data_IF_812412943616
#
_entry.id   IF_812412943616
#
_cell.length_a   1.000
_cell.length_b   1.000
_cell.length_c   1.000
_cell.angle_alpha   90.00
_cell.angle_beta   90.00
_cell.angle_gamma   90.00
#
_symmetry.space_group_name_H-M   'P 1'
#
loop_
_entity.id
_entity.type
_entity.pdbx_description
1 polymer ?
#
# COMPACT_ATOMS: atom_id res chain seq x y z
N UNK A 1 4.86 8.13 -36.19
CA UNK A 1 4.75 6.59 -35.22
C UNK A 1 5.32 6.56 -34.18
N UNK A 2 4.81 7.90 -33.23
CA UNK A 2 5.55 8.53 -31.92
C UNK A 2 4.86 6.91 -31.29
N UNK A 3 5.89 6.14 -30.33
CA UNK A 3 6.48 5.05 -29.77
C UNK A 3 5.57 6.35 -28.09
N UNK A 4 4.57 5.85 -28.04
CA UNK A 4 4.54 6.43 -25.99
C UNK A 4 5.29 5.08 -24.84
N UNK A 5 6.24 5.69 -24.43
CA UNK A 5 6.52 4.56 -23.47
C UNK A 5 5.60 4.55 -22.31
N UNK A 6 4.97 3.97 -22.13
CA UNK A 6 4.39 3.70 -20.54
C UNK A 6 5.04 3.31 -19.86
N UNK A 7 5.95 3.62 -19.12
CA UNK A 7 6.76 3.15 -17.96
C UNK A 7 7.08 3.84 -16.90
N UNK A 8 6.62 3.69 -15.86
CA UNK A 8 6.84 4.24 -14.21
C UNK A 8 5.86 4.77 -13.76
N UNK A 9 4.85 3.96 -13.64
CA UNK A 9 3.80 4.73 -11.94
C UNK A 9 4.13 3.56 -10.63
N UNK A 10 5.67 3.73 -10.61
CA UNK A 10 6.19 3.40 -8.88
C UNK A 10 7.38 4.61 -9.08
N UNK A 11 6.46 5.76 -7.74
CA UNK A 11 7.24 6.86 -7.87
C UNK A 11 8.57 6.75 -7.06
N UNK A 12 9.48 7.11 -8.55
CA UNK A 12 10.78 8.31 -8.15
C UNK A 12 10.42 8.96 -8.99
N UNK A 13 10.26 10.18 -7.90
CA UNK A 13 9.97 11.63 -8.17
C UNK A 13 11.74 11.95 -8.16
N UNK A 14 12.51 12.05 -9.18
CA UNK A 14 13.64 12.11 -9.85
C UNK A 14 13.47 13.84 -9.52
N UNK A 15 13.91 14.64 -8.70
CA UNK A 15 13.59 15.99 -8.70
C UNK A 15 15.58 16.58 -8.98
N UNK A 16 15.25 16.69 -9.97
CA UNK A 16 16.57 17.45 -10.69
C UNK A 16 16.69 18.94 -9.69
N UNK A 17 17.62 19.10 -8.94
CA UNK A 17 17.98 20.49 -8.59
C UNK A 17 19.79 20.29 -9.06
N UNK A 18 20.14 21.37 -10.02
CA UNK A 18 20.81 21.66 -9.64
C UNK A 18 21.03 23.56 -9.13
N UNK A 19 22.01 23.27 -7.89
CA UNK A 19 22.54 24.27 -7.90
C UNK A 19 23.43 24.19 -6.53
N UNK A 20 24.55 24.17 -6.25
CA UNK A 20 25.75 23.72 -4.74
C UNK A 20 25.60 25.08 -4.22
N UNK A 21 25.07 25.09 -3.20
CA UNK A 21 25.37 25.71 -2.09
C UNK A 21 25.21 25.35 -0.84
N UNK A 22 26.08 24.90 0.15
CA UNK A 22 26.12 24.29 1.59
C UNK A 22 25.76 25.70 2.27
N UNK A 23 24.72 25.33 2.88
CA UNK A 23 23.95 25.89 4.37
C UNK A 23 24.18 25.13 5.07
N UNK A 24 24.93 25.41 6.19
CA UNK A 24 24.81 24.46 7.43
C UNK A 24 23.16 24.91 7.90
N UNK A 25 22.33 23.75 8.36
CA UNK A 25 20.89 23.82 9.15
C UNK A 25 21.38 24.34 10.99
N UNK A 26 20.37 25.42 10.34
CA UNK A 26 20.49 26.09 12.17
C UNK A 26 19.06 25.07 12.31
N UNK A 27 19.24 24.68 13.60
CA UNK A 27 18.24 24.32 14.37
C UNK A 27 16.98 25.31 14.70
N UNK A 28 16.05 24.15 13.72
CA UNK A 28 14.65 24.91 13.55
C UNK A 28 13.68 24.48 15.09
N UNK A 29 14.14 24.84 16.05
CA UNK A 29 12.81 24.87 17.13
C UNK A 29 11.08 24.84 16.17
N UNK A 30 11.09 23.27 16.99
CA UNK A 30 9.44 22.56 16.63
C UNK A 30 8.25 23.57 17.12
N UNK A 31 7.64 24.86 16.32
CA UNK A 31 6.52 25.14 17.33
C UNK A 31 5.71 24.22 17.84
N UNK A 32 5.33 24.27 18.87
CA UNK A 32 4.66 23.55 20.31
C UNK A 32 3.14 23.29 19.60
N UNK A 33 3.10 22.09 20.05
CA UNK A 33 1.64 20.93 20.08
C UNK A 33 0.72 21.76 20.12
N UNK A 34 -0.14 22.16 19.36
CA UNK A 34 -1.33 22.92 19.32
C UNK A 34 -1.83 23.13 18.25
N UNK A 35 -2.83 22.34 17.83
CA UNK A 35 -3.55 22.00 16.65
C UNK A 35 -4.87 21.21 17.18
N UNK A 36 -5.50 21.31 18.14
CA UNK A 36 -6.79 20.15 18.16
C UNK A 36 -7.64 20.30 16.96
N UNK A 37 -7.17 19.09 15.99
CA UNK A 37 -8.23 19.16 15.03
C UNK A 37 -9.76 18.63 15.80
N UNK A 38 -10.89 19.15 16.10
CA UNK A 38 -12.39 18.69 15.85
C UNK A 38 -12.27 17.11 15.07
N UNK A 39 -12.31 16.30 15.69
CA UNK A 39 -12.63 14.55 15.05
C UNK A 39 -13.48 14.50 16.61
N UNK A 40 -14.58 14.59 15.70
CA UNK A 40 -15.63 14.12 16.54
C UNK A 40 -14.93 12.86 17.24
N UNK A 41 -15.21 12.76 18.70
CA UNK A 41 -14.75 11.08 19.40
C UNK A 41 -15.85 9.70 18.17
N UNK A 42 -14.80 9.38 17.53
CA UNK A 42 -15.05 8.32 16.82
C UNK A 42 -14.14 7.29 17.46
N UNK A 43 -15.00 6.42 18.72
CA UNK A 43 -14.24 5.18 18.72
C UNK A 43 -14.10 4.47 17.59
N UNK A 44 -12.61 3.85 17.81
CA UNK A 44 -12.40 3.03 16.74
C UNK A 44 -13.38 2.76 15.48
N UNK A 45 -12.63 2.47 14.21
CA UNK A 45 -14.00 2.83 12.87
C UNK A 45 -14.82 1.57 12.57
N UNK A 46 -16.41 1.73 12.43
CA UNK A 46 -16.97 0.91 12.53
C UNK A 46 -16.65 -0.57 12.29
N UNK A 47 -17.12 -1.65 12.43
CA UNK A 47 -16.74 -2.86 11.30
C UNK A 47 -17.11 -2.91 10.18
N UNK A 48 -15.85 -2.89 8.80
CA UNK A 48 -16.10 -3.00 7.56
C UNK A 48 -15.42 -1.58 7.36
N UNK A 49 -14.90 -0.84 7.85
CA UNK A 49 -14.55 0.22 7.40
C UNK A 49 -13.26 0.27 5.85
N UNK A 50 -13.51 0.92 5.01
CA UNK A 50 -12.65 0.68 4.06
C UNK A 50 -11.51 2.25 4.40
N UNK A 51 -10.26 1.80 4.60
CA UNK A 51 -9.41 3.36 4.35
C UNK A 51 -8.61 3.25 2.89
N UNK A 52 -8.06 4.66 2.54
CA UNK A 52 -7.80 4.67 1.22
C UNK A 52 -7.07 6.22 0.89
N UNK A 53 -6.28 6.55 0.10
CA UNK A 53 -5.70 7.51 -0.49
C UNK A 53 -6.67 8.15 -1.49
N UNK A 54 -6.62 9.01 -1.11
CA UNK A 54 -7.59 10.15 -2.83
C UNK A 54 -7.32 11.84 -2.93
N UNK A 55 -7.01 11.85 -4.05
CA UNK A 55 -6.68 12.68 -4.90
C UNK A 55 -7.98 14.06 -4.53
N UNK A 56 -9.22 13.86 -4.54
CA UNK A 56 -10.68 14.47 -4.29
C UNK A 56 -10.87 15.75 -3.64
N UNK A 57 -9.87 16.26 -3.09
CA UNK A 57 -9.59 17.78 -2.25
C UNK A 57 -8.75 18.33 -2.73
N UNK A 58 -7.70 18.02 -3.97
CA UNK A 58 -6.73 18.84 -4.48
C UNK A 58 -5.56 17.86 -5.20
N UNK A 59 -4.68 18.89 -5.47
CA UNK A 59 -3.18 18.32 -6.13
C UNK A 59 -2.42 17.60 -5.04
N UNK A 60 -2.83 17.23 -3.59
CA UNK A 60 -1.95 16.45 -2.75
C UNK A 60 -3.26 15.13 -2.11
N UNK A 61 -2.55 13.59 -2.66
CA UNK A 61 -3.10 13.11 -1.52
C UNK A 61 -3.19 12.91 -0.24
N UNK A 62 -4.43 12.21 0.14
CA UNK A 62 -4.95 12.67 1.90
C UNK A 62 -5.40 11.13 2.00
N UNK A 63 -5.48 10.91 2.73
CA UNK A 63 -6.47 9.79 3.92
C UNK A 63 -7.65 9.79 4.30
N UNK A 64 -8.73 8.55 3.66
CA UNK A 64 -9.98 8.90 3.43
C UNK A 64 -10.19 7.59 4.69
N UNK A 65 -11.66 7.72 4.76
CA UNK A 65 -11.96 6.46 5.35
C UNK A 65 -13.77 6.29 4.71
N UNK A 66 -14.48 4.99 4.17
CA UNK A 66 -15.68 4.65 4.10
C UNK A 66 -16.16 3.71 4.57
N UNK A 67 -17.08 3.14 4.62
CA UNK A 67 -18.17 2.25 4.76
C UNK A 67 -17.92 1.01 3.49
N UNK A 68 -18.14 -0.28 3.80
CA UNK A 68 -17.96 -1.22 2.76
C UNK A 68 -18.69 -1.10 1.61
N UNK A 69 -19.37 -0.38 1.16
CA UNK A 69 -20.44 0.07 0.47
C UNK A 69 -19.94 1.05 -0.79
N UNK A 70 -19.06 1.74 -0.25
CA UNK A 70 -18.61 2.96 -0.57
C UNK A 70 -19.25 4.25 -0.06
N UNK A 71 -20.01 4.19 0.91
CA UNK A 71 -21.16 5.43 1.51
C UNK A 71 -20.12 5.58 2.90
N UNK A 72 -20.15 7.10 3.21
CA UNK A 72 -19.83 7.93 4.72
C UNK A 72 -18.28 8.26 4.08
N UNK A 73 -17.79 8.18 3.08
CA UNK A 73 -16.74 9.08 2.61
C UNK A 73 -16.25 9.99 3.77
N UNK A 74 -14.86 10.06 4.30
CA UNK A 74 -14.39 10.89 5.50
C UNK A 74 -12.75 11.68 5.29
N UNK A 75 -12.40 12.47 5.06
CA UNK A 75 -11.36 12.81 5.33
C UNK A 75 -10.67 12.53 6.70
N UNK A 76 -9.37 11.51 6.85
CA UNK A 76 -8.72 11.70 7.99
C UNK A 76 -7.50 12.22 8.12
N UNK A 77 -7.01 12.75 7.15
CA UNK A 77 -5.56 13.74 7.04
C UNK A 77 -5.18 14.42 6.19
N UNK A 78 -4.45 15.60 7.41
CA UNK A 78 -4.57 17.02 6.13
C UNK A 78 -2.82 17.56 6.82
N UNK A 79 -2.60 19.07 6.19
CA UNK A 79 -1.46 19.37 6.06
C UNK A 79 -0.81 19.01 5.12
N UNK A 80 0.46 19.14 4.79
CA UNK A 80 1.83 19.23 3.62
C UNK A 80 1.70 18.38 3.31
N UNK A 81 2.16 17.64 2.11
CA UNK A 81 2.34 16.53 1.30
C UNK A 81 1.71 15.53 1.29
N UNK A 82 1.94 14.37 0.61
CA UNK A 82 1.23 12.93 0.02
C UNK A 82 1.09 12.09 1.14
N UNK A 83 0.02 11.87 1.66
CA UNK A 83 -0.32 10.87 2.22
C UNK A 83 -0.49 9.57 1.78
N UNK A 84 -0.24 8.57 1.66
CA UNK A 84 -0.57 7.43 0.97
C UNK A 84 0.11 5.76 1.09
N UNK A 85 -0.75 4.60 0.45
CA UNK A 85 -0.80 3.68 1.12
C UNK A 85 -1.21 3.37 2.42
N UNK A 86 -2.41 3.48 2.99
CA UNK A 86 -2.61 3.56 3.90
C UNK A 86 -2.93 2.24 4.31
N UNK A 87 -2.76 1.42 6.12
CA UNK A 87 -2.98 0.48 7.03
C UNK A 87 -3.47 0.45 7.36
N UNK A 88 -4.55 -0.08 8.08
CA UNK A 88 -5.12 -0.17 9.33
C UNK A 88 -4.97 -1.00 10.60
N UNK A 89 -4.77 -0.48 11.63
CA UNK A 89 -4.62 -1.59 12.55
C UNK A 89 -5.58 -2.55 13.29
N UNK A 90 -5.22 -4.13 13.61
CA UNK A 90 -6.15 -5.03 13.74
C UNK A 90 -7.13 -4.38 15.01
N UNK A 91 -6.80 -3.78 15.55
CA UNK A 91 -7.76 -2.87 16.39
C UNK A 91 -8.91 -2.28 16.18
N UNK A 92 -8.23 -1.06 14.77
CA UNK A 92 -9.11 -0.11 14.17
C UNK A 92 -9.10 1.01 14.79
N UNK A 93 -7.73 1.20 15.65
CA UNK A 93 -7.77 2.74 16.25
C UNK A 93 -6.63 3.03 15.63
N UNK A 94 -5.48 2.47 14.72
CA UNK A 94 -4.61 3.38 14.33
C UNK A 94 -4.17 2.85 12.67
N UNK A 95 -4.45 4.43 11.89
CA UNK A 95 -3.88 3.93 10.29
C UNK A 95 -1.87 4.25 10.11
N UNK A 96 -1.09 3.18 9.99
CA UNK A 96 -0.57 3.58 9.38
C UNK A 96 -0.03 3.96 7.59
N UNK A 97 0.70 4.96 7.76
CA UNK A 97 0.74 5.25 5.80
C UNK A 97 2.00 6.22 5.71
N UNK A 98 2.34 6.18 4.62
CA UNK A 98 3.59 6.53 3.98
C UNK A 98 2.76 8.31 3.57
N UNK A 99 4.08 8.87 4.02
CA UNK A 99 4.04 10.34 3.56
C UNK A 99 5.37 10.95 3.63
N UNK A 100 5.22 11.99 2.90
CA UNK A 100 6.33 13.09 2.60
C UNK A 100 6.31 14.81 2.94
N UNK A 101 5.66 14.69 4.45
CA UNK A 101 5.09 15.84 4.72
C UNK A 101 6.50 16.35 5.51
N UNK A 102 7.76 15.76 5.78
CA UNK A 102 9.24 15.87 6.75
C UNK A 102 9.61 16.20 5.41
N UNK A 103 9.52 15.85 3.82
CA UNK A 103 10.59 16.10 2.93
C UNK A 103 11.07 14.72 2.02
N UNK A 104 11.35 13.53 3.12
CA UNK A 104 11.31 12.39 1.91
C UNK A 104 9.70 11.67 2.96
N UNK A 105 9.88 10.24 1.83
CA UNK A 105 8.68 9.55 2.25
C UNK A 105 8.97 8.92 3.40
N UNK A 106 8.18 9.09 4.75
CA UNK A 106 8.13 8.22 6.15
C UNK A 106 7.12 7.35 6.29
N UNK A 107 7.13 6.59 7.28
CA UNK A 107 5.86 5.54 7.79
C UNK A 107 5.08 6.80 9.22
N UNK A 108 4.03 6.79 8.79
CA UNK A 108 3.44 7.85 10.39
C UNK A 108 2.60 6.73 11.14
N UNK A 109 2.40 6.99 12.19
CA UNK A 109 0.55 6.38 12.29
C UNK A 109 0.13 7.53 13.16
N UNK A 110 -0.97 7.10 12.74
CA UNK A 110 -2.10 8.08 12.98
C UNK A 110 -3.21 7.70 14.02
N UNK A 111 -3.31 8.25 15.28
CA UNK A 111 -4.29 7.35 16.54
C UNK A 111 -5.44 8.41 15.71
N UNK A 112 -6.68 7.19 15.28
CA UNK A 112 -7.85 8.04 15.13
C UNK A 112 -8.76 8.50 16.46
N UNK A 113 -8.26 7.79 17.85
CA UNK A 113 -8.86 8.15 18.86
C UNK A 113 -8.57 9.56 19.53
N UNK A 114 -7.28 10.36 19.21
CA UNK A 114 -7.30 11.51 19.69
C UNK A 114 -6.49 12.18 18.65
N UNK A 115 -6.25 11.87 17.52
CA UNK A 115 -5.70 12.23 16.50
C UNK A 115 -4.11 12.64 16.55
N UNK A 116 -3.49 11.94 17.40
CA UNK A 116 -1.82 12.04 17.28
C UNK A 116 -1.22 11.58 16.20
N UNK A 117 -0.30 12.01 15.89
CA UNK A 117 0.46 11.54 14.78
C UNK A 117 1.99 11.31 14.91
N UNK A 118 2.29 9.92 14.98
CA UNK A 118 3.79 9.48 15.21
C UNK A 118 4.58 9.47 13.94
N UNK A 119 6.21 9.49 13.72
CA UNK A 119 6.74 9.32 13.01
C UNK A 119 7.39 7.76 13.52
N UNK A 120 7.12 6.92 12.76
CA UNK A 120 8.04 5.61 13.27
C UNK A 120 9.14 5.27 12.44
N UNK A 121 9.42 5.77 11.43
CA UNK A 121 10.44 4.96 10.68
C UNK A 121 11.88 6.06 10.73
N UNK A 122 11.34 7.04 10.90
CA UNK A 122 12.52 8.50 11.57
C UNK A 122 12.92 8.63 10.19
N UNK A 123 13.98 8.39 9.34
CA UNK A 123 14.93 7.94 8.67
C UNK A 123 15.16 9.05 7.48
N UNK A 124 16.64 9.18 6.99
CA UNK A 124 17.00 10.12 5.68
C UNK A 124 16.51 9.21 4.51
N UNK A 125 15.69 7.92 4.33
CA UNK A 125 15.90 7.03 3.54
C UNK A 125 14.50 7.28 3.25
N UNK A 126 13.76 6.92 1.89
CA UNK A 126 12.69 6.76 1.63
C UNK A 126 11.86 5.25 1.55
N UNK A 127 10.84 5.53 3.07
CA UNK A 127 10.15 4.37 3.42
C UNK A 127 8.84 4.39 3.13
N UNK A 128 7.91 3.50 2.74
CA UNK A 128 6.88 3.17 1.77
C UNK A 128 6.09 2.29 2.34
N UNK A 129 4.67 1.48 1.83
CA UNK A 129 3.87 0.70 1.87
C UNK A 129 3.86 -0.12 3.24
N UNK A 130 3.79 0.61 4.59
CA UNK A 130 3.42 0.22 5.55
C UNK A 130 2.55 -1.39 5.76
N UNK A 131 2.73 -2.16 6.77
CA UNK A 131 1.39 -3.30 6.86
C UNK A 131 1.79 -3.45 8.65
N UNK A 132 0.26 -3.21 9.10
CA UNK A 132 0.22 -4.09 10.48
C UNK A 132 0.39 -5.45 10.23
N UNK A 133 1.23 -6.14 11.22
CA UNK A 133 1.45 -7.22 11.88
C UNK A 133 0.10 -7.88 12.25
N UNK A 134 -0.55 -8.75 12.01
CA UNK A 134 -1.67 -9.67 12.61
C UNK A 134 -2.27 -9.05 14.18
N UNK A 135 -1.11 -8.76 14.86
CA UNK A 135 -1.32 -9.06 16.92
C UNK A 135 -0.97 -7.34 16.71
N UNK A 136 -0.89 -6.23 15.66
CA UNK A 136 -1.09 -4.68 15.97
C UNK A 136 0.26 -4.08 16.78
N UNK A 137 1.38 -5.16 16.88
CA UNK A 137 2.53 -4.59 17.44
C UNK A 137 3.80 -4.21 16.42
N UNK A 138 3.47 -4.65 15.39
CA UNK A 138 4.68 -4.73 14.41
C UNK A 138 3.81 -4.38 12.93
N UNK A 139 5.25 -3.18 12.28
CA UNK A 139 4.38 -2.92 11.04
C UNK A 139 6.05 -3.01 10.28
N UNK A 140 5.40 -3.97 8.85
CA UNK A 140 6.39 -4.27 8.01
C UNK A 140 6.35 -2.88 7.01
N UNK A 141 7.30 -2.34 6.18
CA UNK A 141 7.57 -1.70 4.94
C UNK A 141 8.60 -1.98 4.49
N UNK A 142 8.51 -1.32 3.20
CA UNK A 142 10.00 -1.23 2.32
C UNK A 142 11.05 0.26 2.59
N UNK A 143 12.20 0.21 2.26
CA UNK A 143 13.45 1.03 2.99
C UNK A 143 14.19 0.85 2.09
N UNK A 144 14.87 2.26 1.63
CA UNK A 144 15.96 1.85 0.48
C UNK A 144 17.33 2.41 1.89
N UNK A 145 17.25 2.17 3.07
CA UNK A 145 18.12 2.66 4.01
C UNK A 145 19.08 1.92 4.06
N UNK A 146 19.26 0.60 3.61
CA UNK A 146 20.77 -0.20 2.86
C UNK A 146 21.40 -0.16 1.72
N UNK A 147 20.69 0.95 0.82
CA UNK A 147 21.35 1.37 -0.39
C UNK A 147 20.07 1.05 -1.30
N UNK A 148 19.73 -0.21 -1.46
CA UNK A 148 18.36 -0.83 -2.15
C UNK A 148 17.65 -0.91 -1.30
N UNK A 149 15.96 -1.26 -2.37
CA UNK A 149 14.78 -1.57 -1.19
C UNK A 149 15.05 -2.67 -0.49
N UNK A 150 15.07 -2.98 0.60
CA UNK A 150 14.76 -3.85 1.35
C UNK A 150 13.30 -3.98 2.26
N UNK A 151 12.86 -5.26 2.84
CA UNK A 151 11.71 -4.91 3.71
C UNK A 151 12.08 -5.12 5.16
N UNK A 152 12.01 -4.34 6.00
CA UNK A 152 11.96 -3.83 7.23
C UNK A 152 10.45 -3.97 8.11
N UNK A 153 10.54 -4.30 9.57
CA UNK A 153 9.91 -4.01 10.38
C UNK A 153 10.19 -3.10 11.54
N UNK A 154 9.27 -2.76 12.37
CA UNK A 154 9.41 -2.06 13.08
C UNK A 154 8.06 -1.87 14.29
N UNK A 155 8.22 -2.02 15.35
CA UNK A 155 7.67 -2.00 16.39
C UNK A 155 6.68 -0.82 16.18
N UNK A 156 5.06 -0.88 16.70
CA UNK A 156 4.21 0.56 16.52
C UNK A 156 4.85 1.75 17.13
N UNK A 157 5.49 1.63 18.43
CA UNK A 157 5.80 3.23 18.73
C UNK A 157 7.64 3.27 18.07
N UNK A 158 7.93 2.74 16.70
CA UNK A 158 8.89 3.17 16.58
C UNK A 158 10.29 2.63 16.76
N UNK A 159 9.90 1.89 17.80
CA UNK A 159 11.45 0.91 18.33
C UNK A 159 11.45 -0.33 17.52
N UNK A 160 12.67 -0.93 18.17
CA UNK A 160 13.07 -2.32 17.72
C UNK A 160 12.78 -2.75 15.73
N UNK A 161 13.74 -1.42 15.47
CA UNK A 161 13.64 -1.69 13.62
C UNK A 161 14.90 -2.86 13.42
N UNK A 162 14.19 -3.66 12.43
CA UNK A 162 14.91 -5.47 11.99
C UNK A 162 14.64 -4.71 10.41
N UNK A 163 15.87 -5.16 9.68
CA UNK A 163 15.79 -5.93 8.29
C UNK A 163 15.43 -7.36 8.41
N UNK A 164 14.09 -7.82 7.62
CA UNK A 164 13.86 -9.30 7.05
C UNK A 164 14.29 -9.37 6.00
N UNK A 165 14.59 -8.63 4.71
CA UNK A 165 15.20 -8.62 3.62
C UNK A 165 16.63 -7.96 3.84
N UNK A 166 18.05 -8.39 3.04
CA UNK A 166 19.24 -8.28 3.08
C UNK A 166 19.79 -8.11 1.40
N UNK A 167 19.12 -8.63 0.67
CA UNK A 167 19.35 -9.07 -0.41
C UNK A 167 19.55 -8.12 -1.63
N UNK A 168 21.13 -8.31 -2.68
CA UNK A 168 20.80 -7.09 -3.82
C UNK A 168 19.56 -6.44 -4.72
N UNK A 169 18.61 -8.07 -4.79
CA UNK A 169 17.24 -7.42 -5.14
C UNK A 169 16.59 -6.49 -4.97
N UNK A 170 15.82 -5.57 -5.65
CA UNK A 170 15.01 -4.60 -5.03
C UNK A 170 13.58 -5.68 -4.22
N UNK A 171 13.49 -5.64 -3.16
CA UNK A 171 12.37 -6.15 -2.20
C UNK A 171 11.23 -5.29 -1.52
N UNK A 172 10.24 -4.84 -2.39
CA UNK A 172 9.10 -3.86 -2.24
C UNK A 172 7.58 -4.84 -1.79
N UNK A 173 6.62 -4.08 -1.45
CA UNK A 173 5.53 -4.18 -1.05
C UNK A 173 5.67 -5.59 0.06
N UNK A 174 5.93 -5.27 1.33
CA UNK A 174 5.31 -6.75 2.02
C UNK A 174 4.10 -6.82 2.13
N UNK A 175 3.62 -8.05 2.45
CA UNK A 175 2.63 -8.05 3.14
C UNK A 175 2.16 -9.24 4.29
N UNK A 176 1.90 -9.20 5.33
CA UNK A 176 1.74 -10.14 6.39
C UNK A 176 0.84 -11.59 6.44
N UNK A 177 1.54 -12.57 6.32
CA UNK A 177 0.44 -13.66 7.02
C UNK A 177 -0.37 -13.25 8.11
N UNK A 178 -1.82 -14.36 7.59
CA UNK A 178 -2.18 -14.25 9.18
C UNK A 178 -1.97 -14.46 10.25
N UNK A 179 -0.86 -15.04 10.53
CA UNK A 179 -0.31 -15.83 11.58
C UNK A 179 0.87 -14.96 12.00
N UNK A 180 1.17 -14.16 10.99
CA UNK A 180 2.01 -13.55 11.58
C UNK A 180 3.55 -13.96 11.63
N UNK A 181 4.01 -14.96 10.65
CA UNK A 181 5.00 -15.74 11.00
C UNK A 181 5.71 -15.11 9.79
N UNK A 182 5.19 -14.97 8.42
CA UNK A 182 5.50 -15.01 7.49
C UNK A 182 5.64 -13.66 6.43
N UNK A 183 6.12 -13.20 5.75
CA UNK A 183 5.91 -11.65 4.73
C UNK A 183 5.82 -12.21 3.16
N UNK A 184 5.28 -11.94 2.62
CA UNK A 184 5.18 -12.17 1.32
C UNK A 184 5.30 -10.74 0.61
N UNK A 185 6.04 -10.62 -0.05
CA UNK A 185 6.66 -9.39 -0.72
C UNK A 185 7.08 -9.57 -2.12
N UNK A 186 7.32 -8.67 -2.86
CA UNK A 186 7.81 -8.44 -4.15
C UNK A 186 9.42 -8.65 -4.50
N UNK A 187 10.62 -9.47 -5.28
CA UNK A 187 11.77 -9.52 -5.09
C UNK A 187 11.92 -9.53 -6.74
N UNK A 188 12.51 -8.24 -7.13
CA UNK A 188 12.66 -8.03 -8.69
C UNK A 188 11.53 -8.63 -9.44
N UNK A 189 11.26 -9.52 -10.02
CA UNK A 189 10.03 -9.09 -10.89
C UNK A 189 8.96 -10.14 -10.01
N UNK A 190 8.83 -10.81 -9.35
CA UNK A 190 8.43 -12.16 -8.82
C UNK A 190 7.78 -11.93 -7.11
N UNK A 191 6.78 -12.66 -6.94
CA UNK A 191 6.45 -12.65 -5.91
C UNK A 191 7.62 -14.13 -4.94
N UNK A 192 7.99 -13.22 -3.98
CA UNK A 192 8.39 -14.29 -2.38
C UNK A 192 7.94 -13.89 -1.27
N UNK A 193 7.78 -14.97 -0.86
CA UNK A 193 7.80 -14.87 0.91
C UNK A 193 8.74 -15.40 1.91
N UNK A 194 9.03 -15.03 2.77
CA UNK A 194 9.95 -15.43 3.93
C UNK A 194 9.89 -15.08 5.41
N UNK A 195 10.30 -16.03 6.38
CA UNK A 195 10.08 -15.99 7.68
C UNK A 195 9.59 -14.20 8.40
N UNK A 196 9.27 -13.78 8.91
CA UNK A 196 9.12 -12.26 9.15
C UNK A 196 10.16 -12.06 10.48
N UNK A 197 10.74 -13.23 11.08
CA UNK A 197 11.88 -13.04 12.01
C UNK A 197 12.73 -11.92 11.85
N UNK A 198 13.44 -12.00 10.46
CA UNK A 198 14.04 -11.04 9.88
C UNK A 198 15.33 -12.07 9.40
N UNK A 199 16.64 -11.57 9.04
CA UNK A 199 17.83 -11.91 8.30
C UNK A 199 17.51 -12.89 7.21
N UNK A 200 16.57 -12.92 6.24
CA UNK A 200 16.23 -13.64 5.44
C UNK A 200 16.20 -15.05 5.26
N UNK A 201 15.34 -15.51 6.53
CA UNK A 201 15.39 -16.87 6.73
C UNK A 201 13.75 -16.98 5.87
N UNK A 202 14.53 -18.60 5.26
CA UNK A 202 13.48 -19.09 4.31
C UNK A 202 13.06 -18.77 3.53
N UNK A 203 13.49 -17.92 2.76
CA UNK A 203 12.95 -17.15 1.45
C UNK A 203 12.75 -18.38 0.32
N UNK A 204 11.34 -18.21 0.00
CA UNK A 204 11.01 -19.09 -1.71
C UNK A 204 10.03 -18.12 -2.05
N UNK A 205 10.58 -18.40 -3.89
CA UNK A 205 9.83 -17.63 -4.85
C UNK A 205 8.20 -18.73 -5.09
N UNK A 206 7.40 -17.69 -5.42
CA UNK A 206 6.04 -18.34 -5.41
C UNK A 206 5.82 -18.52 -7.31
N UNK A 207 6.44 -17.25 -7.92
CA UNK A 207 6.42 -16.79 -9.37
C UNK A 207 7.23 -17.06 -9.77
N UNK A 208 7.24 -17.58 -11.30
CA UNK A 208 8.24 -18.09 -12.22
C UNK A 208 8.21 -17.66 -13.52
N UNK A 209 7.37 -17.04 -14.17
CA UNK A 209 7.24 -16.54 -15.43
C UNK A 209 8.21 -15.32 -15.74
N UNK A 210 9.14 -15.90 -16.82
CA UNK A 210 10.15 -14.85 -17.38
C UNK A 210 9.30 -13.82 -18.02
N UNK A 211 9.56 -12.69 -17.97
CA UNK A 211 9.75 -11.86 -18.29
C UNK A 211 8.22 -11.00 -17.93
N UNK A 212 7.43 -11.19 -17.20
CA UNK A 212 6.81 -10.72 -16.72
C UNK A 212 6.73 -9.95 -15.39
N UNK A 213 6.30 -9.30 -14.89
CA UNK A 213 6.24 -8.28 -13.00
C UNK A 213 5.08 -9.03 -12.30
N UNK A 214 5.20 -9.26 -11.33
CA UNK A 214 4.48 -10.08 -10.38
C UNK A 214 4.31 -8.96 -9.37
N UNK A 215 3.70 -8.33 -8.75
CA UNK A 215 4.24 -7.80 -7.26
C UNK A 215 2.62 -7.27 -6.61
N UNK A 216 3.08 -6.63 -5.05
CA UNK A 216 1.71 -6.09 -4.69
C UNK A 216 0.98 -7.27 -3.79
N UNK A 217 1.52 -8.35 -3.40
CA UNK A 217 0.87 -9.04 -3.06
C UNK A 217 0.32 -8.87 -1.67
N UNK A 218 -0.90 -9.82 -1.44
CA UNK A 218 -1.97 -9.32 -0.46
C UNK A 218 -2.47 -11.03 0.09
N UNK A 219 -2.11 -11.55 1.14
CA UNK A 219 -2.81 -12.40 2.11
C UNK A 219 -3.86 -12.82 2.13
N UNK A 220 -4.90 -13.62 1.81
CA UNK A 220 -6.00 -13.87 2.53
C UNK A 220 -6.27 -14.30 3.52
N UNK A 221 -7.50 -14.17 4.65
CA UNK A 221 -7.64 -13.85 5.86
C UNK A 221 -7.29 -15.23 6.73
N UNK A 222 -7.34 -16.15 5.26
CA UNK A 222 -7.92 -17.83 5.95
C UNK A 222 -5.70 -18.48 5.66
N UNK A 223 -5.47 -17.78 5.33
CA UNK A 223 -3.82 -17.64 4.72
C UNK A 223 -3.51 -18.53 3.82
N UNK A 224 -4.57 -19.42 3.37
CA UNK A 224 -4.84 -20.43 2.25
C UNK A 224 -4.14 -19.90 0.87
N UNK A 225 -4.30 -18.67 0.46
CA UNK A 225 -4.07 -17.66 -0.99
C UNK A 225 -3.60 -16.53 -0.63
N UNK A 226 -2.82 -16.05 -1.88
CA UNK A 226 -2.07 -14.83 -2.07
C UNK A 226 -2.57 -14.24 -2.94
N UNK A 227 -3.20 -13.32 -3.40
CA UNK A 227 -4.19 -12.31 -4.60
C UNK A 227 -2.77 -11.00 -4.78
N UNK A 228 -2.78 -11.04 -6.19
CA UNK A 228 -1.24 -10.16 -6.40
C UNK A 228 -1.81 -9.70 -7.55
N UNK A 229 -0.91 -8.76 -7.88
CA UNK A 229 -0.90 -7.96 -9.54
C UNK A 229 -0.01 -8.70 -10.52
N UNK A 230 -0.58 -9.20 -11.74
CA UNK A 230 0.69 -9.50 -12.43
C UNK A 230 0.66 -8.78 -14.03
N UNK A 231 1.60 -8.34 -14.81
CA UNK A 231 1.65 -8.30 -16.08
C UNK A 231 1.58 -9.25 -17.24
N UNK A 232 1.49 -10.56 -16.81
CA UNK A 232 1.36 -11.73 -17.80
C UNK A 232 0.59 -11.53 -18.79
N UNK A 233 -0.39 -10.74 -18.73
CA UNK A 233 -1.77 -10.83 -19.67
C UNK A 233 -1.35 -9.69 -21.05
N UNK A 234 -0.18 -8.92 -20.82
CA UNK A 234 -0.26 -7.59 -21.17
C UNK A 234 -0.98 -6.16 -20.78
N UNK A 235 -1.48 -6.45 -19.84
CA UNK A 235 -1.81 -5.34 -18.68
C UNK A 235 -1.66 -5.79 -17.41
N UNK A 236 -2.32 -4.88 -16.12
CA UNK A 236 -2.17 -5.05 -15.08
C UNK A 236 -3.60 -5.91 -14.56
N UNK A 237 -3.44 -6.74 -13.93
CA UNK A 237 -4.54 -7.70 -13.44
C UNK A 237 -4.40 -8.22 -12.26
N UNK A 238 -6.02 -8.35 -11.72
CA UNK A 238 -5.84 -9.15 -9.88
C UNK A 238 -5.21 -10.60 -10.80
N UNK A 239 -4.41 -11.41 -10.28
CA UNK A 239 -4.69 -12.89 -10.12
C UNK A 239 -3.92 -13.46 -8.68
N UNK A 240 -4.92 -14.81 -8.26
CA UNK A 240 -5.05 -15.37 -7.10
C UNK A 240 -4.26 -16.87 -7.49
N UNK A 241 -3.30 -17.06 -6.38
CA UNK A 241 -2.82 -17.99 -6.13
C UNK A 241 -2.87 -18.84 -5.07
N UNK A 242 -2.99 -19.80 -4.93
CA UNK A 242 -2.60 -21.03 -3.72
C UNK A 242 -1.07 -20.38 -2.57
N UNK A 243 -0.93 -20.59 -1.00
CA UNK A 243 0.10 -19.98 -0.45
C UNK A 243 0.90 -20.65 -0.99
N UNK A 244 1.47 -21.43 -1.32
CA UNK A 244 2.60 -22.57 -2.17
C UNK A 244 2.92 -21.92 -3.49
N UNK A 245 2.46 -20.72 -3.67
CA UNK A 245 2.61 -20.63 -5.51
C UNK A 245 1.86 -21.12 -6.52
N UNK A 246 1.04 -22.33 -6.12
CA UNK A 246 0.38 -22.98 -7.20
C UNK A 246 -1.28 -22.74 -7.60
N UNK A 247 -1.78 -23.34 -8.64
CA UNK A 247 -3.14 -22.36 -8.54
C UNK A 247 -3.33 -21.11 -8.98
N UNK A 248 -2.46 -20.22 -9.64
CA UNK A 248 -2.65 -18.85 -10.53
C UNK A 248 -3.45 -18.89 -11.66
N UNK A 249 -4.40 -17.92 -10.64
CA UNK A 249 -5.86 -17.65 -11.68
C UNK A 249 -5.93 -16.47 -11.82
N UNK A 250 -6.25 -15.77 -13.03
CA UNK A 250 -6.81 -14.27 -13.48
C UNK A 250 -8.38 -13.78 -12.72
N UNK A 251 -8.36 -13.23 -11.81
CA UNK A 251 -9.58 -12.89 -11.41
C UNK A 251 -9.90 -11.38 -11.91
N UNK A 252 -9.43 -10.75 -12.77
CA UNK A 252 -9.98 -9.34 -13.43
C UNK A 252 -9.78 -9.99 -15.17
N UNK A 253 -10.13 -10.58 -15.47
CA UNK A 253 -9.73 -10.76 -17.53
C UNK A 253 -10.30 -9.90 -17.90
N UNK A 254 -9.43 -9.31 -18.96
CA UNK A 254 -10.11 -8.12 -19.61
C UNK A 254 -11.11 -8.52 -20.48
N UNK A 255 -12.57 -7.83 -21.18
CA UNK A 255 -13.62 -8.61 -21.72
C UNK A 255 -12.74 -8.20 -23.41
N UNK A 256 -13.39 -8.99 -24.24
CA UNK A 256 -12.61 -8.53 -25.80
C UNK A 256 -13.00 -7.48 -26.24
N UNK A 257 -13.59 -6.50 -26.07
CA UNK A 257 -14.13 -5.33 -26.53
C UNK A 257 -13.26 -4.37 -25.77
N UNK A 258 -12.39 -4.79 -24.56
CA UNK A 258 -11.83 -3.73 -23.52
C UNK A 258 -10.51 -2.89 -24.18
N UNK A 259 -10.68 -1.67 -24.49
CA UNK A 259 -9.07 -1.51 -24.67
C UNK A 259 -7.79 -1.78 -23.92
N UNK A 260 -6.43 -2.37 -24.48
CA UNK A 260 -5.78 -2.49 -23.31
C UNK A 260 -4.74 -2.04 -22.84
N UNK A 261 -5.08 -0.23 -23.31
CA UNK A 261 -3.88 0.77 -22.56
C UNK A 261 -4.90 1.03 -21.82
N UNK A 262 -5.68 1.31 -21.15
CA UNK A 262 -6.09 1.82 -20.22
C UNK A 262 -6.46 0.81 -18.97
N UNK A 263 -6.59 -0.44 -19.09
CA UNK A 263 -6.82 -1.34 -18.11
C UNK A 263 -5.62 -2.01 -17.10
N UNK A 264 -5.56 -1.48 -16.00
CA UNK A 264 -4.91 -1.13 -14.94
C UNK A 264 -5.78 -1.74 -13.48
N UNK A 265 -5.89 -2.77 -13.06
CA UNK A 265 -6.36 -3.28 -11.72
C UNK A 265 -4.81 -4.00 -11.20
N UNK A 266 -4.74 -3.02 -9.58
CA UNK A 266 -3.90 -3.20 -8.69
C UNK A 266 -3.61 -3.09 -7.30
N UNK A 267 -3.09 -3.47 -6.31
CA UNK A 267 -2.55 -3.30 -4.87
C UNK A 267 -3.97 -3.92 -4.51
N UNK A 268 -4.96 -5.17 -4.32
CA UNK A 268 -5.34 -6.03 -4.17
C UNK A 268 -5.47 -5.69 -2.35
N UNK A 269 -6.55 -5.98 -1.47
CA UNK A 269 -6.24 -6.04 -0.70
C UNK A 269 -7.46 -7.42 0.07
N UNK A 270 -7.37 -7.69 0.95
CA UNK A 270 -8.84 -8.19 1.85
C UNK A 270 -9.39 -8.10 2.70
N UNK A 271 -10.78 -8.37 2.94
CA UNK A 271 -11.90 -7.88 3.79
C UNK A 271 -11.66 -9.24 4.36
N UNK A 272 -11.92 -9.21 6.14
CA UNK A 272 -12.24 -10.57 6.90
C UNK A 272 -12.97 -11.47 5.92
N UNK A 273 -13.92 -10.97 5.19
CA UNK A 273 -15.38 -11.91 4.68
C UNK A 273 -14.64 -12.58 3.45
N UNK A 274 -13.36 -12.04 3.20
CA UNK A 274 -13.01 -12.75 2.07
C UNK A 274 -13.27 -12.12 0.21
N UNK A 275 -13.98 -11.02 0.77
CA UNK A 275 -14.38 -10.00 -0.57
C UNK A 275 -12.62 -9.46 -0.34
N UNK A 276 -12.11 -8.94 -1.86
CA UNK A 276 -10.97 -8.55 -2.21
C UNK A 276 -11.51 -6.96 -3.02
N UNK A 277 -10.80 -6.24 -2.62
CA UNK A 277 -10.57 -4.80 -3.23
C UNK A 277 -9.11 -4.47 -3.76
N UNK A 278 -9.47 -3.79 -4.70
CA UNK A 278 -8.53 -3.39 -5.50
C UNK A 278 -8.70 -2.13 -6.15
N UNK A 279 -7.81 -1.32 -6.71
CA UNK A 279 -7.51 0.07 -7.36
C UNK A 279 -7.43 -0.62 -8.65
N UNK A 280 -8.15 0.66 -9.28
CA UNK A 280 -8.35 -0.24 -11.16
C UNK A 280 -8.53 1.08 -11.84
N UNK A 281 -8.52 0.70 -13.21
CA UNK A 281 -8.33 2.00 -14.07
C UNK A 281 -9.43 1.76 -15.08
N UNK A 282 -10.07 1.53 -15.19
CA UNK A 282 -11.49 1.36 -16.17
C UNK A 282 -11.33 2.10 -17.23
N UNK A 283 -12.24 1.81 -18.56
CA UNK A 283 -12.84 2.32 -19.52
C UNK A 283 -14.14 3.87 -18.47
N UNK A 284 -14.91 2.73 -17.74
CA UNK A 284 -16.30 3.22 -17.04
C UNK A 284 -15.69 4.43 -16.00
N UNK A 285 -14.39 4.81 -15.77
CA UNK A 285 -14.23 5.89 -14.38
C UNK A 285 -13.46 7.08 -14.83
N UNK A 286 -14.14 7.48 -16.09
CA UNK A 286 -13.62 8.45 -17.12
C UNK A 286 -12.33 8.93 -16.97
N UNK A 287 -11.44 8.38 -16.64
CA UNK A 287 -9.74 8.26 -16.31
C UNK A 287 -9.22 8.38 -15.21
N UNK A 288 -10.34 8.09 -14.75
CA UNK A 288 -9.85 8.21 -13.16
C UNK A 288 -9.34 6.61 -12.40
N UNK A 289 -8.73 6.96 -11.67
CA UNK A 289 -8.58 5.37 -10.80
C UNK A 289 -9.81 5.46 -9.59
N UNK A 290 -10.40 4.42 -9.38
CA UNK A 290 -11.40 4.27 -8.76
C UNK A 290 -11.18 2.67 -7.53
N UNK A 291 -12.08 2.92 -6.67
CA UNK A 291 -11.84 1.53 -5.51
C UNK A 291 -12.70 0.27 -6.41
N UNK A 292 -12.50 -0.58 -6.48
CA UNK A 292 -13.57 -1.68 -6.67
C UNK A 292 -13.09 -3.02 -5.63
N UNK A 293 -14.27 -3.96 -5.90
CA UNK A 293 -14.45 -4.97 -4.87
C UNK A 293 -15.24 -6.11 -5.46
N UNK A 294 -14.41 -7.27 -5.12
CA UNK A 294 -15.11 -8.14 -5.66
C UNK A 294 -14.87 -9.91 -4.80
N UNK A 295 -15.38 -11.23 -5.16
CA UNK A 295 -15.21 -12.23 -4.80
C UNK A 295 -13.92 -12.90 -5.05
N UNK A 296 -14.20 -13.86 -4.53
CA UNK A 296 -12.23 -14.09 -4.51
C UNK A 296 -12.23 -15.06 -5.68
N UNK A 297 -13.59 -15.57 -6.54
CA UNK A 297 -13.80 -16.43 -7.46
C UNK A 297 -13.90 -15.33 -9.07
N UNK A 298 -13.58 -13.99 -8.36
CA UNK A 298 -13.75 -12.81 -9.69
C UNK A 298 -15.09 -12.28 -10.03
N UNK A 299 -16.30 -13.09 -9.22
CA UNK A 299 -17.57 -12.56 -9.58
C UNK A 299 -17.64 -11.20 -8.55
N UNK A 300 -19.34 -10.75 -8.68
CA UNK A 300 -19.84 -9.97 -7.58
C UNK A 300 -18.88 -8.66 -7.85
N UNK A 301 -18.25 -8.41 -8.79
CA UNK A 301 -17.26 -6.80 -9.16
C UNK A 301 -18.50 -5.79 -8.77
N UNK A 302 -17.76 -4.66 -8.01
CA UNK A 302 -18.71 -3.68 -7.63
C UNK A 302 -17.34 -2.40 -7.58
N UNK A 303 -17.89 -1.49 -8.36
CA UNK A 303 -17.20 -0.42 -8.10
C UNK A 303 -17.59 0.58 -6.68
N UNK A 304 -16.39 0.96 -5.93
CA UNK A 304 -16.61 1.45 -4.88
C UNK A 304 -17.04 2.98 -4.34
N UNK A 305 -16.07 3.57 -5.58
CA UNK A 305 -16.02 5.45 -5.23
C UNK A 305 -16.17 5.46 -6.77
N UNK A 306 -16.13 7.07 -6.82
CA UNK A 306 -16.76 7.41 -8.05
C UNK A 306 -16.67 9.17 -7.78
N UNK A 307 -15.22 9.04 -7.58
CA UNK A 307 -14.69 11.02 -7.24
C UNK A 307 -13.92 11.31 -8.60
N UNK A 308 -14.25 12.74 -8.56
CA UNK A 308 -13.31 13.30 -9.37
C UNK A 308 -11.87 13.30 -8.79
N UNK A 309 -10.56 12.76 -9.43
CA UNK A 309 -9.42 12.21 -9.04
C UNK A 309 -8.94 10.81 -8.71
N UNK A 310 -7.72 10.53 -8.15
CA UNK A 310 -7.52 9.29 -7.81
C UNK A 310 -7.89 8.72 -6.60
N UNK A 311 -8.26 7.43 -6.92
CA UNK A 311 -8.75 6.64 -5.11
C UNK A 311 -8.10 5.46 -5.19
N UNK A 312 -6.85 5.19 -4.12
CA UNK A 312 -6.42 3.97 -4.27
C UNK A 312 -6.05 3.70 -3.17
N UNK A 313 -5.26 2.44 -3.21
CA UNK A 313 -4.37 1.88 -2.18
C UNK A 313 -5.73 1.06 -0.98
N UNK A 314 -6.92 0.40 -1.31
CA UNK A 314 -7.47 0.54 -0.61
C UNK A 314 -7.38 -0.04 0.97
N UNK A 315 -7.67 -0.41 2.43
CA UNK A 315 -6.96 -1.76 3.12
C UNK A 315 -8.46 -1.78 4.01
N UNK A 316 -9.06 -2.37 4.07
CA UNK A 316 -9.71 -3.17 5.22
C UNK A 316 -9.41 -3.83 6.33
N UNK A 317 -10.53 -4.10 7.20
CA UNK A 317 -10.48 -4.49 8.53
C UNK A 317 -12.01 -5.36 8.50
#
# INVERSE_FOLDING_TARGET
MRLHSFLSVAGAVTAIACDGRQTTPTALTMPGAGASFGIGAHGGGPPGSVVFYSRRGGTLAKLYTMNADGSGVTQITTGPGNDLWPDISPNGRFVAFSSNRAGNNEIYVLDLGDGTLTNVSNSSADDSWPRWSPNGHEIAFHSNRAGNYDIFVVNADGSGLRAVTTDAALDQWPDWSPNGKRLAFRRGNDIHVADAGGQEQNVERLTFLPATIDQMPAWSPDGQRIAFMSLREGYCAIFLMNADGSNQTNLTPKGANDPVASWCSRAPSWSRNGTIYFMSFRPSTNGDVEIFSMADDGTNLVRRTTSAGEDGGPRLR
#
